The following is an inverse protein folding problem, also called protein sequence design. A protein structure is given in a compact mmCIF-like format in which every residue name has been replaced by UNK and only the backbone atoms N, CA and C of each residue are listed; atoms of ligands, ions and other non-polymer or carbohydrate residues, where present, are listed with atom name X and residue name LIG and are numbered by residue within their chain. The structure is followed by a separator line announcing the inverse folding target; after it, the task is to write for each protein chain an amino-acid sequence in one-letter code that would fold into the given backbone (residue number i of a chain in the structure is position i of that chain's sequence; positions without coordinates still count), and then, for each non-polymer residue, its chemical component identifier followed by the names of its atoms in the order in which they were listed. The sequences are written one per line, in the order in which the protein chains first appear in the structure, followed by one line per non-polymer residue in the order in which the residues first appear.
data_IF_361811467491
#
_entry.id   IF_361811467491
#
_cell.length_a   1.000
_cell.length_b   1.000
_cell.length_c   1.000
_cell.angle_alpha   90.00
_cell.angle_beta   90.00
_cell.angle_gamma   90.00
#
_symmetry.space_group_name_H-M   'P 1'
#
loop_
_entity.id
_entity.type
_entity.pdbx_description
1 polymer ?
#
# COMPACT_ATOMS: atom_id res chain seq x y z
N UNK A 1 -17.69 34.38 -15.03
CA UNK A 1 -17.73 33.37 -13.24
C UNK A 1 -17.35 32.31 -14.12
N UNK A 2 -16.47 31.63 -14.47
CA UNK A 2 -16.06 30.05 -14.44
C UNK A 2 -15.39 29.62 -13.36
N UNK A 3 -16.36 29.22 -12.19
CA UNK A 3 -15.58 28.55 -11.07
C UNK A 3 -15.29 27.36 -11.78
N UNK A 4 -14.29 26.98 -12.14
CA UNK A 4 -13.41 25.57 -12.09
C UNK A 4 -13.10 25.09 -10.77
N UNK A 5 -13.98 25.01 -9.77
CA UNK A 5 -13.71 23.42 -9.19
C UNK A 5 -13.00 22.29 -9.31
N UNK A 6 -11.81 22.28 -9.18
CA UNK A 6 -11.42 20.89 -8.88
C UNK A 6 -12.27 19.92 -8.37
N UNK A 7 -12.27 18.19 -9.38
CA UNK A 7 -13.37 17.60 -9.33
C UNK A 7 -12.07 17.21 -7.98
N UNK A 8 -12.40 17.23 -7.05
CA UNK A 8 -11.59 16.26 -5.78
C UNK A 8 -12.59 15.26 -5.82
N UNK A 9 -12.53 14.38 -6.21
CA UNK A 9 -12.92 12.95 -5.72
C UNK A 9 -12.85 12.46 -4.18
N UNK A 10 -13.91 13.27 -4.06
CA UNK A 10 -14.16 13.32 -2.40
C UNK A 10 -13.99 11.48 -2.19
N UNK A 11 -12.64 10.90 -1.51
CA UNK A 11 -12.07 10.08 -1.02
C UNK A 11 -13.18 9.53 0.39
N UNK A 12 -14.24 8.59 -0.11
CA UNK A 12 -14.91 7.59 1.29
C UNK A 12 -13.76 6.55 1.67
N UNK A 13 -14.09 6.63 3.04
CA UNK A 13 -13.79 5.54 3.62
C UNK A 13 -14.07 4.08 3.61
N UNK A 14 -13.94 3.31 3.19
CA UNK A 14 -14.55 1.95 2.91
C UNK A 14 -14.45 1.42 4.06
N UNK A 15 -14.62 1.82 5.38
CA UNK A 15 -14.56 0.99 6.52
C UNK A 15 -15.78 1.61 7.23
N UNK A 16 -16.21 2.71 6.96
CA UNK A 16 -16.79 3.89 8.10
C UNK A 16 -17.60 4.18 7.19
N UNK A 17 -17.57 4.67 5.26
CA UNK A 17 -18.30 5.59 4.26
C UNK A 17 -18.39 6.97 4.59
N UNK A 18 -17.49 7.58 5.28
CA UNK A 18 -17.24 9.11 5.84
C UNK A 18 -16.16 9.41 4.79
N UNK A 19 -16.20 10.88 4.07
CA UNK A 19 -15.17 11.57 3.55
C UNK A 19 -14.28 11.82 4.89
N UNK A 20 -13.64 11.53 5.70
CA UNK A 20 -13.03 11.92 6.40
C UNK A 20 -10.72 11.34 6.01
N UNK A 21 -11.34 10.25 5.12
CA UNK A 21 -9.94 10.07 4.83
C UNK A 21 -9.02 11.00 4.57
N UNK A 22 -7.59 11.10 5.08
CA UNK A 22 -6.50 12.13 4.73
C UNK A 22 -5.57 11.54 4.28
N UNK A 23 -4.36 12.07 3.26
CA UNK A 23 -3.12 11.74 2.97
C UNK A 23 -2.23 11.73 4.02
N UNK A 24 -1.97 11.39 5.07
CA UNK A 24 -1.05 11.59 5.83
C UNK A 24 0.67 11.74 5.44
N UNK A 25 0.87 11.01 4.38
CA UNK A 25 2.65 10.71 3.69
C UNK A 25 1.99 10.46 2.54
N UNK A 26 3.05 10.62 1.98
CA UNK A 26 3.05 10.17 0.23
C UNK A 26 1.97 9.03 0.02
N UNK A 27 2.50 7.62 0.73
CA UNK A 27 2.23 6.34 0.47
C UNK A 27 1.48 6.00 1.39
N UNK A 28 0.74 7.13 2.68
CA UNK A 28 -0.07 6.77 3.80
C UNK A 28 -1.24 7.11 3.55
N UNK A 29 -2.31 6.59 3.53
CA UNK A 29 -3.77 7.10 4.09
C UNK A 29 -4.42 6.40 5.11
N UNK A 30 -5.13 7.55 5.73
CA UNK A 30 -5.82 7.50 7.16
C UNK A 30 -6.99 8.29 7.15
N UNK A 31 -8.02 7.39 7.79
CA UNK A 31 -9.23 7.73 8.27
C UNK A 31 -9.42 8.31 9.27
N UNK A 32 -9.16 9.72 9.40
CA UNK A 32 -9.71 10.20 10.92
C UNK A 32 -11.01 9.52 12.17
N UNK A 33 -11.68 9.51 11.16
CA UNK A 33 -13.24 9.00 12.18
C UNK A 33 -13.16 7.28 12.39
N UNK A 34 -12.82 6.66 11.58
CA UNK A 34 -12.22 4.85 11.92
C UNK A 34 -10.87 4.37 12.40
N UNK A 35 -9.70 5.43 12.34
CA UNK A 35 -8.74 5.31 12.29
C UNK A 35 -8.37 4.62 11.10
N UNK A 36 -8.77 3.53 10.42
CA UNK A 36 -8.02 2.89 9.16
C UNK A 36 -7.04 3.56 8.42
N UNK A 37 -6.18 2.91 8.07
CA UNK A 37 -4.47 3.16 7.75
C UNK A 37 -4.17 2.20 6.43
N UNK A 38 -4.15 3.03 5.13
CA UNK A 38 -4.09 1.87 4.51
C UNK A 38 -2.70 2.05 3.97
N UNK A 39 -1.64 1.98 4.25
CA UNK A 39 -0.39 1.64 3.52
C UNK A 39 0.25 1.29 2.28
N UNK A 40 0.21 2.05 1.15
CA UNK A 40 0.40 1.55 -0.07
C UNK A 40 2.09 1.83 -0.62
N UNK A 41 3.16 2.32 0.56
CA UNK A 41 4.55 1.65 0.75
C UNK A 41 4.79 0.20 -0.10
N UNK A 42 4.04 -1.00 0.57
CA UNK A 42 4.40 -1.71 0.54
C UNK A 42 4.45 -2.28 -1.02
N UNK A 43 4.73 -1.88 -2.30
CA UNK A 43 4.85 -1.34 -3.76
C UNK A 43 6.05 -2.30 -3.83
N UNK A 44 5.81 -3.70 -3.97
CA UNK A 44 6.62 -4.24 -5.56
C UNK A 44 8.57 -4.69 -4.87
N UNK A 45 8.82 -5.03 -4.00
CA UNK A 45 10.12 -5.76 -3.43
C UNK A 45 10.58 -7.18 -3.51
N UNK A 46 9.52 -7.31 -2.29
CA UNK A 46 10.25 -8.53 -1.48
C UNK A 46 10.03 -9.99 -1.71
N UNK A 47 8.57 -10.31 -2.26
CA UNK A 47 8.19 -11.80 -2.46
C UNK A 47 9.64 -12.03 -3.60
N UNK A 48 9.75 -11.71 -4.81
CA UNK A 48 10.79 -12.35 -5.75
C UNK A 48 11.73 -12.55 -5.19
N UNK A 49 12.30 -11.24 -4.86
CA UNK A 49 14.21 -11.68 -4.19
C UNK A 49 14.28 -13.13 -3.39
N UNK A 50 13.42 -12.30 -2.48
CA UNK A 50 12.93 -13.91 -1.27
C UNK A 50 12.99 -15.05 -2.17
N UNK A 51 12.29 -15.56 -2.79
CA UNK A 51 11.94 -16.95 -3.67
C UNK A 51 13.02 -17.14 -4.24
N UNK A 52 13.83 -16.65 -4.87
CA UNK A 52 15.15 -16.53 -5.67
C UNK A 52 16.27 -16.97 -4.46
N UNK A 53 16.35 -16.42 -3.72
CA UNK A 53 17.34 -16.81 -2.80
C UNK A 53 17.13 -17.60 -1.78
N UNK A 54 15.94 -18.51 -1.70
CA UNK A 54 15.80 -19.32 -1.00
C UNK A 54 15.53 -20.73 -2.18
N UNK A 55 15.49 -20.36 -3.22
CA UNK A 55 15.64 -21.36 -4.32
C UNK A 55 16.91 -21.81 -4.71
N UNK A 56 18.15 -20.58 -4.70
CA UNK A 56 19.48 -20.86 -4.71
C UNK A 56 19.80 -21.47 -3.17
N UNK A 57 19.32 -21.25 -2.11
CA UNK A 57 19.83 -22.07 -1.03
C UNK A 57 19.62 -23.37 -1.01
N UNK A 58 18.42 -23.98 -1.21
CA UNK A 58 17.86 -24.96 -1.24
C UNK A 58 18.73 -25.71 -2.27
N UNK A 59 19.09 -25.44 -3.81
CA UNK A 59 19.64 -25.87 -4.45
C UNK A 59 21.22 -26.28 -4.36
N UNK A 60 21.43 -25.19 -3.72
CA UNK A 60 23.23 -25.46 -2.69
C UNK A 60 23.31 -26.52 -1.93
N UNK A 61 22.05 -26.61 -1.07
CA UNK A 61 22.32 -27.86 -0.17
C UNK A 61 21.99 -28.71 -0.55
N UNK A 62 21.75 -29.36 -1.77
CA UNK A 62 21.02 -30.63 -2.31
C UNK A 62 22.79 -30.62 -2.90
N UNK A 63 23.11 -29.78 -3.45
CA UNK A 63 24.18 -30.31 -4.05
C UNK A 63 25.72 -30.53 -3.48
N UNK A 64 25.63 -30.58 -2.25
CA UNK A 64 26.27 -30.53 -1.37
C UNK A 64 26.57 -31.55 -0.13
N UNK A 65 25.57 -32.51 -0.46
CA UNK A 65 24.72 -33.50 -0.17
C UNK A 65 25.00 -34.86 -1.15
#
# INVERSE_FOLDING_TARGET
MLSSQPYQEQLECPRCHQHSIVQRNRDIYQCLNCQFQRDFSESAGDGFVGTLVAALALVLLLALV
#
